data_IF_729326113561
#
_entry.id   IF_729326113561
#
_cell.length_a   1.000
_cell.length_b   1.000
_cell.length_c   1.000
_cell.angle_alpha   90.00
_cell.angle_beta   90.00
_cell.angle_gamma   90.00
#
_symmetry.space_group_name_H-M   'P 1'
#
loop_
_entity.id
_entity.type
_entity.pdbx_description
1 polymer ?
#
# COMPACT_ATOMS: atom_id res chain seq x y z
N UNK A 1 -16.34 -7.04 13.40
CA UNK A 1 -16.75 -5.84 12.79
C UNK A 1 -18.05 -5.76 12.99
N UNK A 2 -18.81 -4.58 13.74
CA UNK A 2 -20.17 -4.22 13.57
C UNK A 2 -20.05 -3.60 12.25
N UNK A 3 -21.61 -3.53 11.66
CA UNK A 3 -22.01 -2.79 10.58
C UNK A 3 -21.53 -1.05 10.63
N UNK A 4 -21.45 -0.87 11.96
CA UNK A 4 -21.36 0.91 12.38
C UNK A 4 -19.79 0.94 11.30
N UNK A 5 -18.69 0.40 12.10
CA UNK A 5 -17.38 0.35 11.62
C UNK A 5 -16.88 0.29 10.04
N UNK A 6 -17.43 -0.71 9.12
CA UNK A 6 -17.63 -0.36 8.01
C UNK A 6 -18.17 0.43 7.12
N UNK A 7 -19.10 1.12 7.74
CA UNK A 7 -19.90 2.41 6.83
C UNK A 7 -18.78 3.66 7.47
N UNK A 8 -18.39 3.97 8.52
CA UNK A 8 -17.49 4.93 8.87
C UNK A 8 -15.91 4.63 7.83
N UNK A 9 -15.65 3.14 8.08
CA UNK A 9 -13.99 2.80 6.86
C UNK A 9 -14.83 3.62 5.62
N UNK A 10 -15.51 3.25 4.89
CA UNK A 10 -16.19 3.16 3.34
C UNK A 10 -16.05 5.02 3.71
N UNK A 11 -16.47 5.28 4.37
CA UNK A 11 -17.05 7.08 4.37
C UNK A 11 -15.49 8.21 4.77
N UNK A 12 -14.38 7.00 5.24
CA UNK A 12 -13.19 7.48 5.29
C UNK A 12 -12.30 7.70 3.60
N UNK A 13 -12.66 6.64 3.45
CA UNK A 13 -11.81 5.81 2.15
C UNK A 13 -12.31 7.05 1.02
N UNK A 14 -14.16 7.39 0.81
CA UNK A 14 -14.35 7.89 0.04
C UNK A 14 -14.19 9.28 0.31
N UNK A 15 -13.98 9.97 1.45
CA UNK A 15 -13.40 11.55 2.00
C UNK A 15 -12.27 11.42 1.15
N UNK A 16 -11.06 10.87 1.82
CA UNK A 16 -10.30 10.87 1.26
C UNK A 16 -9.75 11.19 -0.65
N UNK A 17 -10.88 10.33 -1.47
CA UNK A 17 -11.21 10.46 -2.99
C UNK A 17 -11.71 12.11 -2.83
N UNK A 18 -12.76 12.22 -2.13
CA UNK A 18 -12.87 13.65 -2.35
C UNK A 18 -12.16 14.55 -2.09
N UNK A 19 -11.15 14.46 -1.17
CA UNK A 19 -10.14 15.66 -0.40
C UNK A 19 -9.15 15.96 -1.53
N UNK A 20 -8.49 14.39 -2.30
CA UNK A 20 -7.42 14.63 -2.76
C UNK A 20 -7.65 14.62 -4.80
N UNK A 21 -8.63 14.30 -5.07
CA UNK A 21 -8.91 13.54 -6.37
C UNK A 21 -9.71 14.25 -7.02
N UNK A 22 -10.68 15.34 -6.53
CA UNK A 22 -11.32 16.07 -6.50
C UNK A 22 -10.86 17.38 -7.85
N UNK A 23 -9.85 18.08 -7.51
CA UNK A 23 -9.57 18.27 -8.87
C UNK A 23 -8.69 17.65 -9.99
N UNK A 24 -8.99 16.69 -10.13
CA UNK A 24 -8.08 15.87 -10.97
C UNK A 24 -8.81 14.54 -11.72
N UNK A 25 -9.60 13.96 -11.21
CA UNK A 25 -10.51 13.20 -11.80
C UNK A 25 -12.04 13.49 -11.35
N UNK A 26 -12.84 13.28 -12.62
CA UNK A 26 -14.41 12.56 -12.46
C UNK A 26 -14.69 11.93 -11.31
N UNK A 27 -15.51 12.27 -10.43
CA UNK A 27 -16.15 11.38 -9.38
C UNK A 27 -16.16 9.84 -9.80
N UNK A 28 -16.89 9.54 -10.97
CA UNK A 28 -16.73 8.38 -11.45
C UNK A 28 -15.10 7.65 -11.57
N UNK A 29 -14.37 8.19 -11.48
CA UNK A 29 -12.92 7.97 -12.13
C UNK A 29 -12.17 7.80 -10.59
N UNK A 30 -13.17 7.88 -9.72
CA UNK A 30 -11.80 8.22 -8.52
C UNK A 30 -11.83 6.50 -8.05
N UNK A 31 -12.42 6.17 -8.09
CA UNK A 31 -12.40 4.39 -7.88
C UNK A 31 -11.36 3.27 -8.58
N UNK A 32 -10.84 4.35 -10.00
CA UNK A 32 -8.93 3.67 -10.20
C UNK A 32 -8.20 3.99 -9.77
N UNK A 33 -8.15 4.88 -8.55
CA UNK A 33 -7.19 5.21 -7.75
C UNK A 33 -7.30 4.99 -6.40
N UNK A 34 -8.61 5.12 -5.35
CA UNK A 34 -8.91 4.91 -4.18
C UNK A 34 -8.98 3.59 -4.00
N UNK A 35 -9.62 3.01 -4.95
CA UNK A 35 -9.38 1.30 -4.54
C UNK A 35 -8.08 0.47 -4.38
N UNK A 36 -7.45 0.98 -5.84
CA UNK A 36 -5.92 -0.08 -5.87
C UNK A 36 -5.20 0.40 -4.52
N UNK A 37 -5.35 2.23 -4.08
CA UNK A 37 -4.95 2.29 -2.46
C UNK A 37 -4.83 2.01 -1.48
N UNK A 38 -5.83 1.52 -1.41
CA UNK A 38 -6.99 0.71 -0.12
C UNK A 38 -6.14 -0.35 0.15
N UNK A 39 -6.23 -0.98 -1.14
CA UNK A 39 -5.80 -2.72 -1.39
C UNK A 39 -3.98 -2.74 -1.01
N UNK A 40 -3.20 -2.11 -1.57
CA UNK A 40 -2.07 -1.77 -1.38
C UNK A 40 -2.03 -1.23 0.33
N UNK A 41 -2.66 -0.17 0.91
CA UNK A 41 -2.37 -0.22 2.40
C UNK A 41 -2.80 -1.75 3.06
N UNK A 42 -3.84 -1.95 3.00
CA UNK A 42 -4.26 -3.22 3.57
C UNK A 42 -3.06 -4.76 3.79
N UNK A 43 -2.45 -4.87 2.10
CA UNK A 43 -1.30 -5.49 1.96
C UNK A 43 -0.16 -5.32 2.46
N UNK A 44 0.13 -4.24 2.65
CA UNK A 44 1.69 -3.74 3.29
C UNK A 44 1.27 -3.76 4.79
N UNK A 45 -0.16 -3.68 5.47
CA UNK A 45 0.20 -3.98 6.59
C UNK A 45 -0.20 -5.11 7.57
N UNK A 46 -0.39 -5.66 6.53
CA UNK A 46 -0.45 -6.97 6.83
C UNK A 46 1.53 -8.09 6.42
N UNK A 47 2.06 -7.30 5.89
CA UNK A 47 3.41 -7.58 5.94
C UNK A 47 4.67 -6.49 6.45
N UNK A 48 3.83 -5.66 7.50
CA UNK A 48 4.48 -5.13 7.63
C UNK A 48 5.61 -5.77 9.16
N UNK A 49 5.07 -7.03 9.78
CA UNK A 49 5.17 -7.95 10.91
C UNK A 49 6.19 -8.83 10.19
N UNK A 50 6.58 -9.02 8.55
CA UNK A 50 6.97 -10.09 8.29
C UNK A 50 8.02 -9.49 7.31
N UNK A 51 8.27 -8.21 7.22
CA UNK A 51 9.18 -7.65 6.01
C UNK A 51 10.78 -7.89 6.28
N UNK A 52 11.43 -7.63 7.92
CA UNK A 52 12.68 -7.72 7.72
C UNK A 52 12.74 -9.57 7.15
N UNK A 53 12.33 -10.47 7.21
CA UNK A 53 12.49 -11.36 7.50
C UNK A 53 12.38 -11.96 5.74
N UNK A 54 11.56 -11.23 4.62
CA UNK A 54 11.32 -11.73 3.64
C UNK A 54 12.65 -10.69 3.07
N UNK A 55 13.02 -9.81 3.51
CA UNK A 55 14.57 -8.81 3.04
C UNK A 55 15.82 -9.94 3.37
N UNK A 56 15.89 -10.24 4.31
CA UNK A 56 16.76 -11.30 5.06
C UNK A 56 16.88 -12.52 3.78
N UNK A 57 15.60 -13.19 3.45
CA UNK A 57 15.96 -13.97 2.55
C UNK A 57 16.25 -14.03 1.56
N UNK A 58 15.59 -12.60 0.95
CA UNK A 58 15.57 -12.39 -0.53
C UNK A 58 17.49 -11.72 -0.83
N UNK A 59 17.88 -11.19 -0.12
CA UNK A 59 19.48 -10.84 0.17
C UNK A 59 20.28 -12.68 0.25
N UNK A 60 19.63 -13.25 1.09
CA UNK A 60 20.41 -14.23 1.00
C UNK A 60 20.31 -15.57 -0.20
N UNK A 61 18.90 -15.82 -0.82
CA UNK A 61 18.67 -16.40 -2.36
C UNK A 61 19.62 -15.90 -2.98
N UNK A 62 19.79 -14.19 -3.66
CA UNK A 62 20.26 -13.69 -3.99
C UNK A 62 21.88 -13.99 -4.24
N UNK A 63 22.29 -14.24 -3.09
CA UNK A 63 23.81 -14.31 -2.69
C UNK A 63 23.89 -15.79 -3.33
N UNK A 64 23.00 -16.67 -3.01
CA UNK A 64 23.32 -18.10 -3.75
C UNK A 64 22.87 -18.18 -5.10
N UNK A 65 22.51 -17.40 -5.61
CA UNK A 65 22.07 -17.43 -6.78
C UNK A 65 20.97 -17.98 -7.25
N UNK A 66 19.87 -18.11 -6.31
CA UNK A 66 18.77 -19.33 -6.72
C UNK A 66 18.16 -18.47 -7.68
N UNK A 67 17.37 -19.22 -8.87
CA UNK A 67 16.66 -18.40 -9.49
C UNK A 67 14.67 -18.04 -9.01
N UNK A 68 14.31 -19.27 -8.67
CA UNK A 68 13.50 -19.62 -8.47
C UNK A 68 13.30 -19.25 -6.73
N UNK A 69 13.01 -18.15 -6.39
CA UNK A 69 12.62 -17.77 -5.11
C UNK A 69 10.76 -17.67 -4.25
N UNK A 70 10.29 -18.11 -5.12
CA UNK A 70 8.74 -17.55 -4.82
C UNK A 70 8.32 -18.10 -3.33
N UNK A 71 8.38 -19.04 -3.22
CA UNK A 71 8.24 -20.06 -2.57
C UNK A 71 8.86 -20.26 -1.23
N UNK A 72 9.99 -19.64 -1.33
CA UNK A 72 10.78 -19.25 0.28
C UNK A 72 10.28 -17.83 0.59
N UNK A 73 9.93 -16.88 -0.51
CA UNK A 73 9.75 -15.35 -0.39
C UNK A 73 8.41 -15.78 0.83
N UNK A 74 7.52 -16.68 -0.34
CA UNK A 74 6.26 -16.71 0.78
C UNK A 74 6.41 -17.36 2.31
N UNK A 75 6.81 -18.75 2.37
CA UNK A 75 7.09 -18.84 3.75
C UNK A 75 7.78 -17.57 4.72
N UNK A 76 8.97 -16.60 4.07
CA UNK A 76 9.32 -15.85 4.82
C UNK A 76 8.26 -14.73 5.19
N UNK A 77 7.51 -14.25 4.40
CA UNK A 77 6.30 -13.67 4.28
C UNK A 77 5.32 -13.94 5.47
N UNK A 78 5.32 -15.43 5.26
CA UNK A 78 4.23 -16.21 6.33
C UNK A 78 2.82 -15.53 5.88
N UNK A 79 2.60 -15.60 4.21
CA UNK A 79 1.86 -14.88 3.52
C UNK A 79 1.45 -15.96 2.30
N UNK A 80 0.29 -15.81 1.57
CA UNK A 80 0.51 -16.11 0.20
C UNK A 80 0.47 -15.06 -0.67
N UNK A 81 1.16 -14.15 -0.23
CA UNK A 81 2.11 -12.91 -1.19
C UNK A 81 3.24 -12.34 -0.54
N UNK A 82 4.28 -11.58 -0.82
CA UNK A 82 5.18 -11.02 -0.16
C UNK A 82 5.66 -9.52 -0.88
N UNK A 83 6.84 -8.95 -0.74
CA UNK A 83 6.86 -7.76 -1.18
C UNK A 83 8.43 -7.49 -0.29
N UNK A 84 9.37 -7.77 -1.79
CA UNK A 84 11.06 -7.62 -1.61
C UNK A 84 11.44 -6.33 -1.87
N UNK A 85 10.60 -5.02 -2.23
CA UNK A 85 10.92 -3.47 -2.07
C UNK A 85 11.37 -3.88 -0.67
N UNK A 86 12.39 -2.65 -0.45
CA UNK A 86 12.91 -2.04 0.73
C UNK A 86 12.06 -0.88 1.64
N UNK A 87 11.27 -0.93 0.55
CA UNK A 87 10.37 0.35 1.48
C UNK A 87 8.98 -0.41 1.43
N UNK A 88 8.11 0.48 2.69
CA UNK A 88 6.94 0.46 2.83
C UNK A 88 6.28 1.51 2.53
N UNK A 89 4.65 1.17 2.71
CA UNK A 89 4.13 2.16 2.27
C UNK A 89 4.36 3.72 2.68
N UNK A 90 4.12 3.05 4.40
CA UNK A 90 4.46 4.40 4.98
C UNK A 90 6.02 4.90 4.79
N UNK A 91 6.98 4.70 4.80
CA UNK A 91 8.23 5.07 4.40
C UNK A 91 7.96 5.78 3.30
N UNK A 92 7.20 5.89 2.63
CA UNK A 92 7.06 7.03 1.64
C UNK A 92 6.15 8.05 1.87
N UNK A 93 5.44 8.30 3.31
CA UNK A 93 4.87 9.46 3.69
C UNK A 93 5.85 10.67 3.66
N UNK A 94 7.19 10.09 4.21
CA UNK A 94 8.11 11.48 4.59
C UNK A 94 8.83 11.86 3.26
N UNK A 95 8.57 11.31 1.99
CA UNK A 95 9.26 12.10 0.62
C UNK A 95 8.87 13.34 0.40
N UNK A 96 10.12 14.00 0.34
CA UNK A 96 9.81 15.87 -0.14
C UNK A 96 10.13 16.04 -1.63
N UNK A 97 10.73 15.04 -1.91
CA UNK A 97 10.88 15.00 -3.46
C UNK A 97 9.93 14.02 -4.24
N UNK A 98 9.01 15.14 -5.35
CA UNK A 98 8.22 14.42 -6.06
C UNK A 98 8.85 13.33 -7.06
N UNK A 99 9.51 13.80 -7.62
CA UNK A 99 10.26 12.63 -8.74
C UNK A 99 10.82 11.56 -8.28
N UNK A 100 11.17 11.61 -6.89
CA UNK A 100 12.09 10.56 -5.84
C UNK A 100 10.72 9.62 -5.56
N UNK A 101 9.61 10.39 -4.54
CA UNK A 101 8.40 9.71 -4.28
C UNK A 101 7.71 8.78 -5.49
N UNK A 102 7.74 9.70 -6.90
CA UNK A 102 7.61 8.48 -7.93
C UNK A 102 7.75 7.62 -8.00
N UNK A 103 9.33 7.36 -8.48
CA UNK A 103 10.65 6.23 -8.14
C UNK A 103 10.43 5.41 -7.15
N UNK A 104 10.56 6.13 -5.85
CA UNK A 104 10.45 4.99 -4.55
C UNK A 104 9.00 3.92 -4.94
N UNK A 105 7.57 5.04 -5.15
CA UNK A 105 6.62 4.06 -5.02
C UNK A 105 6.84 3.29 -6.35
N UNK A 106 7.13 3.26 -7.41
CA UNK A 106 7.66 2.17 -8.61
C UNK A 106 8.27 1.11 -7.88
N UNK A 107 9.20 1.04 -7.73
CA UNK A 107 9.71 0.46 -7.01
C UNK A 107 9.13 -0.52 -5.74
N UNK A 108 8.09 0.15 -4.81
CA UNK A 108 7.54 -0.37 -4.02
C UNK A 108 6.49 -1.60 -4.64
N UNK A 109 5.81 -0.55 -5.83
CA UNK A 109 5.09 -1.62 -6.23
C UNK A 109 5.55 -2.62 -7.19
N UNK A 110 6.42 -2.84 -7.86
CA UNK A 110 7.22 -3.44 -8.39
C UNK A 110 7.90 -5.07 -7.97
N UNK A 111 8.05 -4.19 -6.55
CA UNK A 111 8.36 -5.32 -5.10
C UNK A 111 7.43 -6.60 -5.10
N UNK A 112 6.47 -6.29 -5.50
CA UNK A 112 5.42 -7.37 -5.24
C UNK A 112 5.10 -8.44 -5.80
N UNK A 113 4.85 -9.63 -4.81
CA UNK A 113 4.61 -10.83 -5.79
C UNK A 113 3.98 -10.92 -7.00
N UNK A 114 3.87 -11.88 -8.02
CA UNK A 114 3.12 -12.33 -8.68
C UNK A 114 1.86 -11.65 -9.08
N UNK A 115 1.13 -12.69 -8.59
CA UNK A 115 -0.56 -12.66 -7.86
C UNK A 115 -0.73 -11.10 -7.70
N UNK A 116 0.07 -10.78 -6.94
CA UNK A 116 -0.38 -9.11 -6.96
C UNK A 116 0.14 -7.60 -8.17
N UNK A 117 1.11 -8.17 -8.63
CA UNK A 117 1.74 -7.39 -9.82
C UNK A 117 0.08 -7.92 -10.83
N UNK A 118 -0.27 -9.01 -10.87
CA UNK A 118 -1.22 -9.09 -11.48
C UNK A 118 -2.97 -8.20 -11.03
N UNK A 119 -2.91 -8.41 -9.86
CA UNK A 119 -4.17 -7.56 -9.23
C UNK A 119 -3.96 -5.90 -9.49
N UNK A 120 -2.68 -5.69 -9.32
CA UNK A 120 -2.32 -3.83 -9.83
C UNK A 120 -2.45 -3.66 -11.18
N UNK A 121 -2.11 -4.77 -12.21
CA UNK A 121 -2.52 -4.85 -13.69
C UNK A 121 -3.87 -4.39 -14.04
N UNK A 122 -4.85 -5.94 -13.43
CA UNK A 122 -6.55 -5.56 -13.63
C UNK A 122 -6.65 -4.20 -13.81
N UNK A 123 -6.18 -3.29 -11.84
CA UNK A 123 -6.78 -2.00 -11.95
C UNK A 123 -6.01 -1.07 -12.53
N UNK A 124 -5.10 -1.09 -13.92
CA UNK A 124 -4.51 -0.49 -14.22
C UNK A 124 -3.55 0.98 -13.76
N UNK A 125 -3.89 0.38 -12.35
CA UNK A 125 -3.01 1.56 -11.30
C UNK A 125 -1.66 2.32 -11.78
N UNK A 126 -1.03 1.60 -12.42
CA UNK A 126 -0.02 1.88 -12.59
C UNK A 126 0.02 3.33 -13.60
N UNK A 127 -0.93 3.36 -14.68
CA UNK A 127 -1.30 4.54 -15.54
C UNK A 127 -1.35 5.30 -14.94
N UNK A 128 -2.45 5.60 -13.36
CA UNK A 128 -2.70 6.98 -12.79
C UNK A 128 -1.15 7.22 -12.49
N UNK A 129 -0.35 6.95 -11.86
CA UNK A 129 1.01 7.17 -11.09
C UNK A 129 1.61 8.86 -11.69
N UNK A 130 1.43 8.50 -13.17
CA UNK A 130 2.26 10.05 -13.85
C UNK A 130 1.41 11.23 -13.28
N UNK A 131 -0.10 10.99 -13.37
CA UNK A 131 -0.92 11.85 -12.87
C UNK A 131 -1.16 12.54 -11.95
N UNK A 132 -0.85 11.50 -10.99
CA UNK A 132 -0.80 11.91 -9.32
C UNK A 132 0.30 12.69 -8.83
N UNK A 133 1.58 12.13 -9.46
CA UNK A 133 2.84 12.46 -9.35
C UNK A 133 2.77 14.05 -9.56
N UNK A 134 2.08 14.12 -11.09
CA UNK A 134 2.41 15.76 -12.13
C UNK A 134 1.38 16.54 -10.78
N UNK A 135 0.43 16.14 -10.40
CA UNK A 135 -0.55 17.26 -9.84
C UNK A 135 -0.07 17.16 -8.24
N UNK A 136 0.97 16.65 -7.76
CA UNK A 136 1.48 16.53 -6.11
C UNK A 136 0.12 15.51 -4.94
N UNK A 137 -0.49 14.84 -5.82
CA UNK A 137 -1.31 14.08 -5.05
C UNK A 137 -0.82 12.80 -4.85
N UNK A 138 0.26 12.00 -5.43
CA UNK A 138 0.26 10.84 -4.76
C UNK A 138 0.55 10.83 -3.19
N UNK A 139 1.40 11.99 -2.55
CA UNK A 139 1.96 11.99 -1.69
C UNK A 139 1.15 12.25 -0.63
N UNK A 140 0.09 13.07 -0.73
CA UNK A 140 -1.29 13.39 0.01
C UNK A 140 -1.80 12.20 0.05
N UNK A 141 -2.55 11.50 -1.19
CA UNK A 141 -2.99 9.85 -0.73
C UNK A 141 -2.29 9.19 0.12
N UNK A 142 -0.54 8.71 -0.21
CA UNK A 142 -0.29 8.31 1.02
C UNK A 142 -0.01 8.45 2.42
N UNK A 143 0.32 9.41 2.56
CA UNK A 143 -0.11 10.14 3.82
C UNK A 143 -1.49 9.90 4.77
N UNK A 144 -2.65 10.32 3.63
CA UNK A 144 -4.43 9.92 4.29
C UNK A 144 -4.28 8.22 4.57
N UNK A 145 -4.10 7.00 3.00
CA UNK A 145 -4.47 5.90 3.69
C UNK A 145 -3.59 5.52 4.52
N UNK A 146 -1.94 6.34 5.16
CA UNK A 146 -1.00 5.31 6.08
C UNK A 146 -1.41 5.87 7.57
N UNK A 147 -2.63 7.16 7.68
CA UNK A 147 -2.85 7.85 9.05
C UNK A 147 -3.08 7.19 9.86
N UNK A 148 -2.45 7.47 11.45
CA UNK A 148 -2.96 6.07 11.95
C UNK A 148 -4.32 6.52 12.52
N UNK A 149 -5.07 7.79 11.96
CA UNK A 149 -6.83 8.10 12.40
C UNK A 149 -7.49 6.70 12.13
N UNK A 150 -6.73 6.39 10.94
CA UNK A 150 -8.01 4.85 10.21
C UNK A 150 -7.02 3.90 10.39
N UNK A 151 -7.61 2.67 10.91
CA UNK A 151 -6.96 1.54 10.81
C UNK A 151 -7.23 0.27 9.54
N UNK A 152 -6.73 0.23 8.32
CA UNK A 152 -7.33 -0.07 7.18
C UNK A 152 -6.28 -1.63 7.51
N UNK A 153 -5.50 -1.89 8.58
CA UNK A 153 -4.99 -3.35 8.83
C UNK A 153 -5.59 -4.57 9.26
N UNK A 154 -5.52 -5.52 8.74
CA UNK A 154 -6.43 -6.72 9.42
C UNK A 154 -6.44 -6.83 10.54
N UNK A 155 -5.56 -6.55 11.39
CA UNK A 155 -5.42 -6.42 13.54
C UNK A 155 -6.10 -5.38 13.94
N UNK A 156 -7.32 -5.14 14.27
CA UNK A 156 -7.20 -4.26 15.55
C UNK A 156 -6.36 -3.08 16.46
N UNK A 157 -6.07 -2.18 15.85
CA UNK A 157 -4.73 -1.28 16.62
C UNK A 157 -5.74 -0.31 17.79
N UNK A 158 -5.07 -0.69 18.96
CA UNK A 158 -5.28 0.38 19.94
C UNK A 158 -5.34 1.77 20.16
N UNK A 159 -5.85 2.68 20.72
CA UNK A 159 -5.50 3.94 21.12
C UNK A 159 -4.75 3.77 22.37
N UNK A 160 -4.19 4.77 22.99
CA UNK A 160 -3.51 5.22 24.06
C UNK A 160 -4.25 4.56 25.29
N UNK A 161 -5.53 5.10 25.07
CA UNK A 161 -7.19 5.12 25.90
C UNK A 161 -7.21 4.12 25.77
N UNK A 162 -7.08 2.56 24.92
CA UNK A 162 -7.14 0.98 25.30
C UNK A 162 -8.35 0.92 24.44
N UNK A 163 -9.45 1.69 23.72
CA UNK A 163 -10.07 1.71 22.71
C UNK A 163 -9.63 1.15 21.46
N UNK A 164 -10.60 0.20 20.93
CA UNK A 164 -10.00 0.11 19.47
C UNK A 164 -10.21 1.31 18.13
N UNK A 165 -8.82 1.30 18.05
CA UNK A 165 -8.97 2.06 16.98
C UNK A 165 -10.24 1.34 15.76
N UNK A 166 -11.26 2.56 15.25
CA UNK A 166 -12.08 2.71 14.24
C UNK A 166 -11.77 2.05 12.96
#
# INVERSE_FOLDING_TARGET
MTNGDLNWIANYIWGIADDVLRDLYQRGKYRDVILPMTVLRRLDAVLESGKTAVLDMKERLDEAGVVEQDAMLRQAAGQAFYNTSRFTLGDLRARANRDRLEADFRDYLDGFSPNVQDILNCFEFRNQIPKLSRADALGSLIEKVTSPEINLGPEAVRNADGTVRR
#
